data_IF_420205375891
#
_entry.id   IF_420205375891
#
_cell.length_a   1.000
_cell.length_b   1.000
_cell.length_c   1.000
_cell.angle_alpha   90.00
_cell.angle_beta   90.00
_cell.angle_gamma   90.00
#
_symmetry.space_group_name_H-M   'P 1'
#
loop_
_entity.id
_entity.type
_entity.pdbx_description
1 polymer ?
#
# COMPACT_ATOMS: atom_id res chain seq x y z
N UNK A 1 -15.43 10.34 1.88
CA UNK A 1 -14.78 10.08 2.78
C UNK A 1 -15.89 9.44 3.67
N UNK A 2 -16.43 8.24 4.30
CA UNK A 2 -16.98 7.66 4.77
C UNK A 2 -17.09 7.96 6.32
N UNK A 3 -18.17 8.66 7.09
CA UNK A 3 -18.24 8.39 8.29
C UNK A 3 -19.29 7.90 9.10
N UNK A 4 -19.11 6.86 10.21
CA UNK A 4 -19.45 6.40 11.08
C UNK A 4 -19.75 6.93 12.43
N UNK A 5 -20.76 6.90 13.12
CA UNK A 5 -21.36 7.58 13.96
C UNK A 5 -21.68 7.02 14.72
N UNK A 6 -20.55 6.53 15.96
CA UNK A 6 -20.97 5.82 17.19
C UNK A 6 -21.91 6.45 18.39
N UNK A 7 -22.55 6.12 19.37
CA UNK A 7 -22.69 6.53 20.55
C UNK A 7 -21.43 6.65 21.62
N UNK A 8 -21.64 7.96 22.83
CA UNK A 8 -21.05 8.02 23.60
C UNK A 8 -21.12 7.66 24.49
N UNK A 9 -20.57 6.48 24.50
CA UNK A 9 -21.37 5.61 25.77
C UNK A 9 -21.19 5.84 27.22
N UNK A 10 -20.41 7.09 27.80
CA UNK A 10 -20.03 7.68 28.55
C UNK A 10 -21.11 8.77 28.93
N UNK A 11 -21.73 9.34 27.90
CA UNK A 11 -23.16 10.30 28.25
C UNK A 11 -24.08 9.39 28.12
N UNK A 12 -24.36 8.73 26.71
CA UNK A 12 -25.33 8.36 26.52
C UNK A 12 -26.22 6.68 27.27
N UNK A 13 -25.00 6.24 27.45
CA UNK A 13 -25.08 5.14 28.87
C UNK A 13 -26.13 5.33 29.83
N UNK A 14 -26.01 6.57 30.63
CA UNK A 14 -27.10 6.63 31.69
C UNK A 14 -28.32 7.36 31.45
N UNK A 15 -27.93 7.89 30.10
CA UNK A 15 -29.53 8.82 30.03
C UNK A 15 -30.66 8.06 29.39
N UNK A 16 -29.94 6.89 28.38
CA UNK A 16 -30.96 6.12 27.41
C UNK A 16 -30.63 4.24 28.35
N UNK A 17 -29.88 3.74 28.74
CA UNK A 17 -29.77 2.13 29.61
C UNK A 17 -30.07 1.62 28.63
N UNK A 18 -31.59 0.65 28.44
CA UNK A 18 -32.13 -0.06 28.03
C UNK A 18 -32.09 0.29 26.60
N UNK A 19 -32.41 1.25 25.94
CA UNK A 19 -32.23 2.03 24.88
C UNK A 19 -31.16 1.55 23.92
N UNK A 20 -29.98 1.44 24.30
CA UNK A 20 -28.42 1.81 23.65
C UNK A 20 -28.38 0.77 22.50
N UNK A 21 -28.42 -0.17 22.98
CA UNK A 21 -28.63 -1.33 21.82
C UNK A 21 -29.16 -0.99 20.97
N UNK A 22 -30.93 -0.21 20.73
CA UNK A 22 -31.12 0.47 19.75
C UNK A 22 -30.76 1.77 18.73
N UNK A 23 -30.57 2.30 19.96
CA UNK A 23 -29.73 3.75 19.51
C UNK A 23 -28.86 3.04 18.58
N UNK A 24 -27.73 2.27 19.36
CA UNK A 24 -26.51 1.80 18.65
C UNK A 24 -27.02 1.61 16.93
N UNK A 25 -27.90 0.70 17.10
CA UNK A 25 -28.49 -0.33 15.62
C UNK A 25 -28.98 1.15 14.45
N UNK A 26 -29.60 1.85 15.26
CA UNK A 26 -30.19 2.96 14.37
C UNK A 26 -28.98 4.04 13.80
N UNK A 27 -27.83 4.52 14.61
CA UNK A 27 -26.53 5.08 14.29
C UNK A 27 -25.74 4.31 13.28
N UNK A 28 -25.51 3.09 13.01
CA UNK A 28 -24.84 2.37 12.70
C UNK A 28 -24.98 2.41 10.48
N UNK A 29 -26.83 2.55 10.67
CA UNK A 29 -27.24 2.74 9.21
C UNK A 29 -26.67 3.93 8.71
N UNK A 30 -27.21 4.93 9.71
CA UNK A 30 -26.94 6.39 8.82
C UNK A 30 -25.56 6.54 8.05
N UNK A 31 -25.95 7.43 7.07
CA UNK A 31 -25.20 8.20 6.71
C UNK A 31 -24.42 9.19 7.72
N UNK A 32 -23.42 9.47 7.97
CA UNK A 32 -22.52 10.36 9.25
C UNK A 32 -22.76 11.53 8.61
N UNK A 33 -22.77 11.40 6.94
CA UNK A 33 -22.11 13.28 6.71
C UNK A 33 -23.58 14.24 7.07
N UNK A 34 -24.75 13.31 6.71
CA UNK A 34 -26.13 14.00 6.92
C UNK A 34 -26.28 14.69 8.58
N UNK A 35 -25.19 13.29 9.48
CA UNK A 35 -25.47 13.88 10.89
C UNK A 35 -24.45 14.70 11.24
N UNK A 36 -23.47 14.66 10.76
CA UNK A 36 -22.73 16.16 10.96
C UNK A 36 -22.93 17.25 9.97
N UNK A 37 -23.72 17.44 9.37
CA UNK A 37 -24.79 18.36 8.39
C UNK A 37 -25.38 18.83 9.44
N UNK A 38 -26.26 17.86 10.06
CA UNK A 38 -27.53 18.58 11.10
C UNK A 38 -26.85 19.39 12.36
N UNK A 39 -25.60 18.83 12.87
CA UNK A 39 -25.16 19.51 13.74
C UNK A 39 -24.37 20.64 13.45
N UNK A 40 -23.88 20.72 12.03
CA UNK A 40 -23.49 22.09 11.96
C UNK A 40 -24.05 23.38 12.15
N UNK A 41 -25.43 22.62 11.37
CA UNK A 41 -26.73 24.16 10.87
C UNK A 41 -27.87 23.69 12.31
N UNK A 42 -27.93 22.96 12.48
CA UNK A 42 -29.39 22.94 13.92
C UNK A 42 -28.80 22.79 15.35
N UNK A 43 -27.18 22.51 15.24
CA UNK A 43 -26.84 21.83 16.41
C UNK A 43 -27.41 20.62 16.89
N UNK A 44 -28.75 20.02 16.42
CA UNK A 44 -29.24 18.60 16.71
C UNK A 44 -29.43 17.73 15.87
N UNK A 45 -29.29 16.08 15.58
CA UNK A 45 -30.04 15.58 14.83
C UNK A 45 -31.14 14.29 15.51
N UNK A 46 -32.25 15.13 15.04
CA UNK A 46 -33.48 13.93 15.41
C UNK A 46 -33.29 12.32 14.60
N UNK A 47 -32.99 11.83 15.92
CA UNK A 47 -33.48 10.55 15.47
C UNK A 47 -34.87 9.51 15.63
N UNK A 48 -35.19 9.75 14.26
CA UNK A 48 -36.71 10.08 13.76
C UNK A 48 -37.45 8.29 14.81
N UNK A 49 -36.94 7.33 14.49
CA UNK A 49 -36.62 5.53 14.67
C UNK A 49 -37.24 5.91 16.04
N UNK A 50 -36.25 6.23 16.75
CA UNK A 50 -36.71 6.10 18.39
C UNK A 50 -36.96 7.43 19.06
N UNK A 51 -37.60 8.69 17.99
CA UNK A 51 -38.13 9.79 18.58
C UNK A 51 -36.50 10.73 19.96
N UNK A 52 -35.62 10.50 19.53
CA UNK A 52 -34.29 10.85 20.53
C UNK A 52 -33.80 12.08 19.40
N UNK A 53 -33.60 13.56 20.38
CA UNK A 53 -32.70 14.13 19.86
C UNK A 53 -31.27 13.92 20.28
N UNK A 54 -30.25 14.03 19.24
CA UNK A 54 -28.73 14.05 19.29
C UNK A 54 -28.17 15.12 19.33
N UNK A 55 -27.53 15.29 20.45
CA UNK A 55 -25.88 16.33 19.97
C UNK A 55 -24.80 16.32 20.06
N UNK A 56 -24.12 17.00 19.13
CA UNK A 56 -22.80 16.43 19.44
C UNK A 56 -22.31 15.80 20.29
N UNK A 57 -21.98 15.87 21.65
CA UNK A 57 -21.70 15.39 22.51
C UNK A 57 -21.95 13.92 22.94
N UNK A 58 -22.95 13.68 22.75
CA UNK A 58 -24.14 12.05 22.72
C UNK A 58 -23.55 11.05 21.68
N UNK A 59 -22.46 11.89 20.90
CA UNK A 59 -22.13 10.75 19.56
C UNK A 59 -20.07 11.02 19.20
N UNK A 60 -20.15 9.87 18.50
CA UNK A 60 -18.07 9.80 18.30
C UNK A 60 -18.48 9.78 16.72
N UNK A 61 -17.75 10.73 15.92
CA UNK A 61 -17.64 10.60 14.78
C UNK A 61 -16.41 9.77 14.62
N UNK A 62 -15.85 8.99 13.80
CA UNK A 62 -15.42 8.34 13.26
C UNK A 62 -15.31 8.22 11.43
N UNK A 63 -13.95 8.46 10.63
CA UNK A 63 -13.58 8.59 9.81
C UNK A 63 -13.47 7.02 9.09
N UNK A 64 -13.79 6.21 8.85
CA UNK A 64 -13.98 4.74 7.89
C UNK A 64 -13.18 5.49 6.55
N UNK A 65 -11.73 4.55 6.57
CA UNK A 65 -11.18 4.47 4.93
C UNK A 65 -12.28 3.55 4.46
N UNK A 66 -11.92 3.96 2.84
CA UNK A 66 -12.40 3.14 1.80
C UNK A 66 -11.77 2.17 1.28
N UNK A 67 -12.66 1.08 1.27
CA UNK A 67 -11.76 -0.28 0.64
C UNK A 67 -10.38 0.16 -0.03
N UNK A 68 -9.40 -0.78 0.32
CA UNK A 68 -7.97 -0.61 -0.73
C UNK A 68 -7.36 1.04 0.10
N UNK A 69 -7.48 1.60 0.98
CA UNK A 69 -6.98 2.41 1.93
C UNK A 69 -6.65 2.34 2.74
N UNK A 70 -5.30 2.52 3.64
CA UNK A 70 -4.88 2.54 5.15
C UNK A 70 -5.14 3.92 5.01
N UNK A 71 -5.89 4.75 6.44
CA UNK A 71 -6.13 5.86 7.02
C UNK A 71 -5.06 6.04 8.75
N UNK A 72 -4.54 6.74 8.48
CA UNK A 72 -3.47 7.42 10.03
C UNK A 72 -3.97 9.16 10.56
N UNK A 73 -4.57 9.14 11.44
CA UNK A 73 -4.86 10.08 11.73
C UNK A 73 -3.92 10.96 12.56
N UNK A 74 -3.57 11.94 12.51
CA UNK A 74 -2.53 12.74 13.87
C UNK A 74 -2.80 13.77 13.84
N UNK A 75 -4.00 14.39 15.34
CA UNK A 75 -4.40 15.36 15.46
C UNK A 75 -5.30 15.69 14.34
N UNK A 76 -5.28 17.17 13.94
CA UNK A 76 -6.61 17.37 12.80
C UNK A 76 -6.05 16.97 11.32
N UNK A 77 -5.08 16.26 11.05
CA UNK A 77 -4.51 15.52 9.54
C UNK A 77 -4.63 14.44 9.50
N UNK A 78 -5.27 14.12 7.88
CA UNK A 78 -5.34 12.81 7.86
C UNK A 78 -4.40 12.43 6.69
N UNK A 79 -4.01 11.10 6.91
CA UNK A 79 -3.20 10.58 5.49
C UNK A 79 -4.54 8.75 5.09
N UNK A 80 -4.59 9.29 4.05
CA UNK A 80 -5.04 8.15 3.37
C UNK A 80 -4.21 7.75 2.39
N UNK A 81 -3.32 6.08 2.79
CA UNK A 81 -2.75 5.37 1.77
C UNK A 81 -3.40 4.61 0.67
N UNK A 82 -3.38 5.14 -0.88
CA UNK A 82 -3.65 3.48 -1.57
C UNK A 82 -3.47 2.58 -1.56
N UNK A 83 -3.41 1.35 -1.23
CA UNK A 83 -2.49 0.13 -0.88
C UNK A 83 -3.10 -0.87 -2.61
N UNK A 84 -3.61 -0.41 -3.53
CA UNK A 84 -3.93 -0.84 -4.46
C UNK A 84 -2.55 -1.15 -5.71
N UNK A 85 -2.10 -2.49 -5.43
CA UNK A 85 -0.99 -2.57 -6.12
C UNK A 85 -1.53 -2.85 -7.90
N UNK A 86 -0.95 -1.45 -8.75
CA UNK A 86 -1.31 -1.34 -10.11
C UNK A 86 -0.38 -2.68 -11.00
N UNK A 87 -0.62 -3.16 -12.13
CA UNK A 87 0.45 -4.01 -12.35
C UNK A 87 1.67 -3.44 -12.75
N UNK A 88 1.56 -1.83 -13.56
CA UNK A 88 2.83 -1.07 -12.96
C UNK A 88 3.49 -0.66 -11.90
N UNK A 89 3.10 -0.60 -11.43
CA UNK A 89 3.65 -0.71 -9.45
C UNK A 89 4.54 -1.98 -9.29
N UNK A 90 3.54 -2.89 -9.46
CA UNK A 90 4.18 -4.56 -9.56
C UNK A 90 5.20 -4.82 -10.39
N UNK A 91 5.85 -4.32 -10.89
CA UNK A 91 7.03 -4.43 -12.60
C UNK A 91 7.98 -3.27 -12.26
N UNK A 92 7.16 -1.63 -11.71
CA UNK A 92 8.49 -1.07 -10.84
C UNK A 92 8.73 -1.60 -9.41
N UNK A 93 8.22 -2.31 -8.89
CA UNK A 93 8.43 -3.38 -7.81
C UNK A 93 10.06 -4.28 -7.78
N UNK A 94 9.50 -5.47 -9.60
CA UNK A 94 10.40 -6.20 -9.67
C UNK A 94 11.53 -5.37 -10.20
N UNK A 95 11.53 -4.33 -10.74
CA UNK A 95 12.77 -4.05 -12.06
C UNK A 95 13.80 -2.78 -10.48
N UNK A 96 12.89 -2.45 -9.18
CA UNK A 96 13.92 -1.99 -8.06
C UNK A 96 14.49 -3.11 -7.58
N UNK A 97 14.06 -4.23 -7.11
CA UNK A 97 14.27 -5.57 -6.37
C UNK A 97 15.51 -6.18 -7.38
N UNK A 98 15.62 -6.41 -8.43
CA UNK A 98 16.13 -6.68 -9.42
C UNK A 98 17.74 -6.04 -9.59
N UNK A 99 17.33 -4.24 -9.35
CA UNK A 99 18.64 -3.76 -9.02
C UNK A 99 19.49 -3.91 -7.99
N UNK A 100 18.57 -4.04 -6.85
CA UNK A 100 18.81 -4.55 -5.75
C UNK A 100 20.02 -5.69 -5.22
N UNK A 101 19.51 -6.77 -5.90
CA UNK A 101 20.20 -8.31 -6.31
C UNK A 101 21.04 -8.00 -7.05
N UNK A 102 21.48 -7.44 -8.38
CA UNK A 102 22.65 -6.91 -8.97
C UNK A 102 23.55 -6.39 -8.46
N UNK A 103 23.14 -5.20 -7.47
CA UNK A 103 24.50 -4.12 -7.18
C UNK A 103 25.11 -5.42 -5.45
N UNK A 104 24.18 -6.55 -5.19
CA UNK A 104 24.49 -6.97 -4.17
C UNK A 104 25.30 -8.16 -4.70
N UNK A 105 24.98 -9.09 -5.65
CA UNK A 105 26.14 -9.61 -6.26
C UNK A 105 27.36 -9.24 -6.73
N UNK A 106 27.08 -7.97 -7.52
CA UNK A 106 28.47 -7.53 -7.78
C UNK A 106 29.73 -6.76 -6.11
N UNK A 107 28.65 -6.63 -5.06
CA UNK A 107 29.32 -6.47 -3.88
C UNK A 107 30.29 -7.87 -3.26
N UNK A 108 29.29 -8.95 -3.60
CA UNK A 108 29.50 -10.58 -3.57
C UNK A 108 30.77 -10.88 -4.54
N UNK A 109 31.07 -10.26 -5.18
CA UNK A 109 32.05 -10.42 -6.07
C UNK A 109 33.06 -9.54 -6.20
N UNK A 110 33.18 -8.60 -5.09
CA UNK A 110 34.25 -7.35 -5.29
C UNK A 110 34.66 -6.68 -6.19
N UNK A 111 33.32 -6.47 -7.08
CA UNK A 111 33.63 -5.88 -8.37
C UNK A 111 33.65 -4.16 -7.98
N UNK A 112 34.36 -3.46 -8.67
CA UNK A 112 35.32 -1.89 -8.55
C UNK A 112 33.86 -1.50 -8.69
N UNK A 113 33.71 -0.32 -8.05
CA UNK A 113 31.75 0.89 -8.14
C UNK A 113 31.92 1.23 -10.01
N UNK A 114 33.22 1.34 -10.48
CA UNK A 114 32.87 1.65 -11.80
C UNK A 114 33.12 0.75 -12.95
N UNK A 115 32.87 -0.45 -12.17
CA UNK A 115 33.47 -1.58 -13.61
C UNK A 115 31.93 -1.62 -14.48
N UNK A 116 31.72 -1.83 -15.41
CA UNK A 116 30.56 -2.41 -16.54
C UNK A 116 30.26 -3.84 -16.46
N UNK A 117 29.10 -4.12 -16.36
CA UNK A 117 28.94 -5.72 -16.55
C UNK A 117 27.64 -6.56 -17.60
N UNK A 118 27.94 -7.46 -17.91
CA UNK A 118 26.44 -8.47 -18.36
C UNK A 118 25.99 -9.11 -16.70
N UNK A 119 24.71 -8.88 -17.47
CA UNK A 119 23.86 -9.67 -16.38
C UNK A 119 22.88 -10.80 -17.22
N UNK A 120 23.25 -12.32 -17.00
CA UNK A 120 22.40 -13.29 -17.28
C UNK A 120 21.27 -13.30 -16.28
N UNK A 121 20.21 -13.70 -16.60
CA UNK A 121 19.28 -13.39 -15.81
C UNK A 121 18.27 -15.04 -16.49
N UNK A 122 17.65 -15.63 -15.71
CA UNK A 122 16.70 -16.18 -15.86
C UNK A 122 15.09 -16.22 -15.03
N UNK A 123 14.02 -16.56 -15.16
CA UNK A 123 13.09 -16.10 -14.69
C UNK A 123 11.78 -16.12 -15.73
N UNK A 124 10.20 -16.17 -14.98
CA UNK A 124 9.15 -16.32 -15.51
C UNK A 124 8.99 -15.07 -16.41
N UNK A 125 7.63 -14.67 -16.69
CA UNK A 125 7.60 -13.56 -18.08
C UNK A 125 7.08 -12.33 -17.47
N UNK A 126 6.66 -12.30 -15.91
CA UNK A 126 6.37 -11.34 -15.49
C UNK A 126 7.80 -10.37 -15.41
N UNK A 127 9.11 -11.27 -14.90
CA UNK A 127 10.15 -10.64 -14.77
C UNK A 127 10.96 -10.02 -16.22
N UNK A 128 10.34 -10.52 -16.96
CA UNK A 128 10.84 -10.49 -18.65
C UNK A 128 9.73 -9.15 -18.49
N UNK A 129 8.78 -9.14 -18.55
CA UNK A 129 7.85 -7.39 -18.64
C UNK A 129 8.49 -6.59 -17.89
N UNK A 130 9.00 -6.51 -16.79
CA UNK A 130 9.31 -5.61 -16.16
C UNK A 130 11.35 -5.18 -16.35
N UNK A 131 11.55 -6.34 -16.86
CA UNK A 131 13.23 -6.13 -17.44
C UNK A 131 12.81 -5.40 -18.74
N UNK A 132 12.24 -5.79 -19.52
CA UNK A 132 12.20 -4.77 -21.08
C UNK A 132 11.12 -3.34 -20.77
N UNK A 133 9.98 -3.37 -19.56
CA UNK A 133 9.63 -2.09 -19.37
C UNK A 133 10.50 -1.09 -19.09
N UNK A 134 11.65 -1.99 -18.08
CA UNK A 134 12.93 -0.30 -17.05
C UNK A 134 13.76 -1.03 -17.80
N UNK A 135 13.98 -1.74 -18.65
CA UNK A 135 15.73 -1.99 -19.16
C UNK A 135 16.42 -0.83 -18.85
N UNK A 136 16.38 0.39 -19.29
CA UNK A 136 17.49 1.57 -18.84
C UNK A 136 17.49 1.94 -18.00
N UNK A 137 16.40 1.57 -16.57
CA UNK A 137 16.71 2.09 -15.41
C UNK A 137 17.03 0.81 -14.59
N UNK A 138 17.24 -0.26 -14.90
CA UNK A 138 18.10 -1.31 -14.36
C UNK A 138 19.62 -1.05 -14.85
N UNK A 139 19.76 -1.04 -16.50
CA UNK A 139 20.94 -1.17 -16.60
C UNK A 139 22.15 0.13 -16.07
N UNK A 140 20.91 1.76 -16.05
CA UNK A 140 21.51 2.78 -15.67
C UNK A 140 22.47 2.33 -14.07
N UNK A 141 21.32 1.85 -13.15
CA UNK A 141 21.67 1.49 -11.60
C UNK A 141 22.42 0.75 -11.51
N UNK A 142 22.98 -0.58 -12.58
CA UNK A 142 23.62 -1.68 -11.99
C UNK A 142 24.96 -1.32 -12.88
N UNK A 143 25.31 -0.29 -13.66
CA UNK A 143 26.73 -0.13 -14.57
C UNK A 143 26.52 -1.45 -15.97
N UNK A 144 25.19 -1.81 -15.81
CA UNK A 144 25.19 -3.01 -16.99
C UNK A 144 25.35 -2.90 -18.46
N UNK A 145 25.96 -3.03 -19.05
CA UNK A 145 25.94 -3.23 -20.50
C UNK A 145 24.71 -3.69 -21.47
N UNK A 146 24.53 -4.85 -20.73
CA UNK A 146 23.60 -5.77 -21.21
C UNK A 146 22.66 -6.64 -20.26
N UNK A 147 21.21 -7.13 -20.29
CA UNK A 147 20.26 -7.24 -19.59
C UNK A 147 20.17 -8.94 -20.26
N UNK A 148 20.76 -10.12 -20.16
CA UNK A 148 20.59 -11.34 -21.01
C UNK A 148 19.61 -12.26 -20.56
N UNK A 149 18.27 -12.69 -21.06
CA UNK A 149 17.60 -13.70 -20.76
C UNK A 149 18.37 -15.10 -21.50
N UNK A 150 18.89 -16.10 -20.52
CA UNK A 150 19.50 -17.40 -21.03
C UNK A 150 18.11 -18.55 -20.67
N UNK A 151 18.23 -19.33 -21.17
CA UNK A 151 16.77 -20.54 -21.26
C UNK A 151 17.50 -21.86 -20.15
N UNK A 152 18.40 -20.93 -19.04
CA UNK A 152 18.67 -22.70 -18.11
C UNK A 152 19.39 -21.94 -16.88
N UNK A 153 18.64 -22.07 -15.86
CA UNK A 153 19.46 -21.83 -14.60
C UNK A 153 20.44 -22.31 -14.27
N UNK A 154 21.35 -22.91 -14.84
CA UNK A 154 22.74 -23.65 -14.44
C UNK A 154 23.62 -22.86 -14.17
N UNK A 155 24.68 -23.01 -12.90
CA UNK A 155 25.86 -22.12 -12.59
C UNK A 155 25.15 -20.46 -12.21
N UNK A 156 23.89 -20.38 -12.18
CA UNK A 156 23.11 -19.44 -11.64
C UNK A 156 23.18 -18.84 -9.89
N UNK A 157 22.93 -17.74 -9.61
CA UNK A 157 22.69 -18.04 -8.30
C UNK A 157 21.18 -17.33 -8.03
N UNK A 158 20.48 -18.02 -6.90
CA UNK A 158 19.24 -18.04 -7.54
C UNK A 158 18.66 -16.94 -5.96
N UNK A 159 17.64 -16.08 -6.22
CA UNK A 159 17.13 -15.04 -5.26
C UNK A 159 15.44 -14.82 -5.32
N UNK A 160 15.31 -14.32 -4.46
CA UNK A 160 13.66 -14.33 -4.39
C UNK A 160 13.69 -12.91 -5.26
N UNK A 161 12.51 -12.37 -5.93
CA UNK A 161 11.95 -10.80 -6.60
C UNK A 161 10.73 -10.98 -5.92
N UNK A 162 10.45 -9.97 -4.70
CA UNK A 162 8.87 -10.18 -4.22
C UNK A 162 7.78 -11.32 -4.72
N UNK A 163 8.08 -12.90 -3.94
CA UNK A 163 7.37 -13.83 -4.38
C UNK A 163 8.45 -14.57 -5.51
N UNK A 164 8.98 -14.36 -5.95
CA UNK A 164 9.42 -14.90 -7.94
C UNK A 164 11.06 -15.64 -7.82
N UNK A 165 10.82 -16.39 -7.79
CA UNK A 165 12.45 -16.93 -7.97
C UNK A 165 13.17 -16.72 -9.27
N UNK A 166 14.30 -16.08 -9.22
CA UNK A 166 14.69 -15.01 -10.25
C UNK A 166 16.25 -15.42 -10.12
N UNK A 167 16.73 -16.61 -10.86
CA UNK A 167 18.28 -17.02 -11.13
C UNK A 167 19.27 -15.49 -11.94
N UNK A 168 19.99 -15.27 -11.24
CA UNK A 168 21.32 -13.89 -11.95
C UNK A 168 22.52 -14.70 -12.02
N UNK A 169 23.39 -14.17 -13.28
CA UNK A 169 25.05 -14.81 -13.46
C UNK A 169 25.30 -13.04 -13.70
N UNK A 170 26.55 -12.42 -13.15
CA UNK A 170 26.88 -11.81 -13.97
C UNK A 170 28.49 -11.49 -14.08
N UNK A 171 28.99 -10.93 -15.26
CA UNK A 171 30.21 -11.17 -15.93
C UNK A 171 30.60 -9.49 -16.20
N UNK A 172 31.76 -8.89 -15.48
CA UNK A 172 32.60 -7.80 -15.80
C UNK A 172 33.03 -8.04 -17.03
N UNK A 173 32.75 -6.98 -17.75
CA UNK A 173 33.21 -6.51 -18.95
C UNK A 173 34.46 -5.80 -19.10
N UNK A 174 35.18 -7.46 -20.06
CA UNK A 174 36.43 -6.68 -20.18
C UNK A 174 36.66 -5.42 -21.09
N UNK A 175 37.45 -4.36 -20.93
CA UNK A 175 38.21 -3.53 -21.78
C UNK A 175 39.20 -3.87 -22.48
N UNK A 176 38.93 -3.88 -23.75
CA UNK A 176 40.48 -4.26 -24.31
C UNK A 176 40.88 -3.25 -24.62
#
# INVERSE_FOLDING_TARGET
MQYEVKPQFKIMGPKYGKQMKAITEALSKLKGQEVLSAFNSSGVYHLTDLGIDLVPEDVVVQIIPREGFVFESMNDKFVALDTTLTPDLLQEGYARELVNKIQFTRKEQDFDILDRIVVEWYGDDDIQAAIDKYNDYIKKETLSDELRRVNSSQNMQVYDINGREVYLKIYKVENK
#
